data_IF_258273728772
#
_entry.id   IF_258273728772
#
_cell.length_a   1.000
_cell.length_b   1.000
_cell.length_c   1.000
_cell.angle_alpha   90.00
_cell.angle_beta   90.00
_cell.angle_gamma   90.00
#
_symmetry.space_group_name_H-M   'P 1'
#
loop_
_entity.id
_entity.type
_entity.pdbx_description
1 polymer ?
#
# COMPACT_ATOMS: atom_id res chain seq x y z
N UNK A 1 25.77 4.98 0.40
CA UNK A 1 25.05 3.67 -0.20
C UNK A 1 23.80 3.75 0.70
N UNK A 2 22.83 3.73 -0.17
CA UNK A 2 21.63 3.53 0.28
C UNK A 2 21.16 1.88 0.60
N UNK A 3 21.41 1.45 1.92
CA UNK A 3 21.25 -0.01 2.45
C UNK A 3 19.78 -0.55 1.81
N UNK A 4 20.28 -1.56 1.11
CA UNK A 4 19.16 -2.28 0.32
C UNK A 4 17.46 -1.88 1.44
N UNK A 5 17.06 -1.38 1.32
CA UNK A 5 15.69 -0.97 1.75
C UNK A 5 15.22 -2.05 2.45
N UNK A 6 15.44 -1.81 4.20
CA UNK A 6 14.63 -3.09 5.09
C UNK A 6 13.48 -3.39 5.06
N UNK A 7 12.98 -4.53 4.41
CA UNK A 7 11.72 -4.98 4.46
C UNK A 7 11.01 -4.64 5.32
N UNK A 8 11.16 -4.54 7.29
CA UNK A 8 10.21 -4.33 7.83
C UNK A 8 9.90 -2.38 7.73
N UNK A 9 10.90 -1.73 7.57
CA UNK A 9 11.15 -0.36 7.12
C UNK A 9 9.77 -0.16 6.17
N UNK A 10 10.28 -0.72 4.99
CA UNK A 10 9.24 -0.24 4.08
C UNK A 10 7.66 -0.85 4.57
N UNK A 11 7.55 -1.93 5.02
CA UNK A 11 6.19 -2.45 5.36
C UNK A 11 5.53 -1.65 6.24
N UNK A 12 6.30 -0.68 7.46
CA UNK A 12 5.76 -0.20 8.49
C UNK A 12 4.98 0.94 7.76
N UNK A 13 6.41 1.51 6.96
CA UNK A 13 5.89 2.91 5.93
C UNK A 13 4.48 2.68 5.16
N UNK A 14 4.40 1.49 4.79
CA UNK A 14 3.15 1.22 3.81
C UNK A 14 2.04 0.48 4.73
N UNK A 15 1.81 0.45 5.71
CA UNK A 15 0.84 0.35 6.95
C UNK A 15 0.56 1.61 7.51
N UNK A 16 1.45 2.87 7.38
CA UNK A 16 1.07 3.78 7.89
C UNK A 16 0.62 4.49 6.93
N UNK A 17 0.84 4.78 5.42
CA UNK A 17 0.07 5.43 4.28
C UNK A 17 -1.31 4.61 4.10
N UNK A 18 -1.35 3.34 4.35
CA UNK A 18 -2.48 2.75 3.82
C UNK A 18 -4.17 3.41 4.22
N UNK A 19 -3.94 3.55 5.48
CA UNK A 19 -5.19 3.58 6.38
C UNK A 19 -6.03 4.67 6.00
N UNK A 20 -4.87 5.80 5.75
CA UNK A 20 -5.27 7.38 5.21
C UNK A 20 -5.62 7.36 3.98
N UNK A 21 -5.13 6.67 2.75
CA UNK A 21 -5.84 6.58 1.36
C UNK A 21 -7.01 5.54 1.39
N UNK A 22 -7.22 4.58 2.44
CA UNK A 22 -8.31 3.56 2.06
C UNK A 22 -9.63 4.71 2.71
N UNK A 23 -8.99 5.30 3.61
CA UNK A 23 -10.52 6.28 3.95
C UNK A 23 -10.87 7.17 3.07
N UNK A 24 -9.65 7.99 2.43
CA UNK A 24 -10.19 9.15 1.16
C UNK A 24 -10.93 7.96 0.26
N UNK A 25 -10.57 7.08 -0.40
CA UNK A 25 -11.10 6.23 -1.08
C UNK A 25 -12.46 5.34 -0.56
N UNK A 26 -12.92 4.86 0.85
CA UNK A 26 -13.88 4.90 1.11
C UNK A 26 -15.13 5.55 1.16
N UNK A 27 -14.52 6.86 1.53
CA UNK A 27 -15.48 7.93 2.32
C UNK A 27 -14.98 9.34 1.47
N UNK A 28 -15.44 9.35 0.49
CA UNK A 28 -14.67 10.57 -0.50
C UNK A 28 -15.71 11.96 -0.23
N UNK A 29 -16.80 11.88 0.21
CA UNK A 29 -17.35 12.81 0.57
C UNK A 29 -17.15 13.07 1.64
N UNK A 30 -16.35 12.88 2.74
CA UNK A 30 -15.70 13.57 4.17
C UNK A 30 -14.17 14.06 3.67
N UNK A 31 -13.84 13.99 3.02
CA UNK A 31 -12.75 14.78 2.43
C UNK A 31 -12.88 16.18 1.17
N UNK A 32 -12.15 17.07 1.61
CA UNK A 32 -12.31 18.10 0.54
C UNK A 32 -11.50 17.84 -0.72
N UNK A 33 -12.12 18.07 -2.00
CA UNK A 33 -11.51 17.43 -3.28
C UNK A 33 -10.03 17.42 -3.19
N UNK A 34 -9.31 18.47 -2.74
CA UNK A 34 -7.93 18.43 -2.76
C UNK A 34 -7.23 17.87 -1.76
N UNK A 35 -7.41 17.84 -0.75
CA UNK A 35 -6.84 16.88 0.22
C UNK A 35 -7.19 14.99 0.23
N UNK A 36 -8.47 14.69 -0.82
CA UNK A 36 -8.40 13.68 -1.63
C UNK A 36 -8.10 13.32 -2.42
N UNK A 37 -7.66 14.18 -3.14
CA UNK A 37 -6.81 13.91 -4.85
C UNK A 37 -5.32 13.73 -3.99
N UNK A 38 -4.67 14.51 -3.37
CA UNK A 38 -3.65 14.43 -2.55
C UNK A 38 -3.09 13.01 -2.03
N UNK A 39 -4.15 12.64 -1.34
CA UNK A 39 -4.05 11.06 -0.58
C UNK A 39 -3.87 9.77 -1.63
N UNK A 40 -5.03 10.35 -2.70
CA UNK A 40 -5.60 9.21 -3.91
C UNK A 40 -3.93 8.94 -4.80
N UNK A 41 -3.47 10.03 -4.88
CA UNK A 41 -2.09 9.92 -5.59
C UNK A 41 -0.77 9.65 -5.30
N UNK A 42 -1.01 9.59 -3.75
CA UNK A 42 0.24 8.50 -2.88
C UNK A 42 -0.29 7.13 -3.07
N UNK A 43 -0.96 6.42 -3.60
CA UNK A 43 -1.57 5.39 -3.65
C UNK A 43 -0.22 4.85 -4.83
N UNK A 44 0.00 5.19 -5.95
CA UNK A 44 1.06 4.87 -7.09
C UNK A 44 2.75 5.09 -5.87
N UNK A 45 3.06 5.84 -5.18
CA UNK A 45 3.54 5.51 -4.15
C UNK A 45 4.13 4.38 -3.57
N UNK A 46 2.40 3.94 -2.91
CA UNK A 46 2.82 2.71 -1.86
C UNK A 46 2.93 1.60 -2.57
N UNK A 47 2.18 1.59 -3.80
CA UNK A 47 2.62 -0.05 -4.81
C UNK A 47 4.23 0.12 -4.75
N UNK A 48 4.77 1.44 -5.08
CA UNK A 48 6.45 1.61 -4.72
C UNK A 48 7.01 0.57 -3.77
N UNK A 49 6.48 1.10 -2.81
CA UNK A 49 6.87 0.56 -1.25
C UNK A 49 6.85 -1.36 -1.24
N UNK A 50 5.89 -1.45 -1.84
CA UNK A 50 5.45 -2.67 -1.69
C UNK A 50 5.99 -3.59 -2.42
N UNK A 51 6.24 -3.58 -3.65
CA UNK A 51 7.22 -4.10 -4.26
C UNK A 51 8.60 -4.18 -4.54
N UNK A 52 8.89 -3.20 -3.36
CA UNK A 52 10.30 -2.89 -2.78
C UNK A 52 10.39 -4.08 -1.37
N UNK A 53 9.49 -4.40 -0.84
CA UNK A 53 9.29 -4.82 0.20
C UNK A 53 9.94 -6.04 0.80
N UNK A 54 10.52 -7.02 -0.11
CA UNK A 54 10.87 -8.25 -0.47
C UNK A 54 11.17 -9.06 0.91
N UNK A 55 10.47 -9.75 1.40
CA UNK A 55 9.95 -10.17 2.80
C UNK A 55 10.76 -11.61 2.94
N UNK A 56 11.56 -11.29 4.42
CA UNK A 56 12.52 -12.42 4.59
C UNK A 56 11.93 -13.11 5.38
N UNK A 57 11.28 -12.78 6.15
CA UNK A 57 10.40 -13.84 7.62
C UNK A 57 8.95 -13.98 6.93
N UNK A 58 8.70 -15.03 7.79
CA UNK A 58 7.23 -15.44 7.13
C UNK A 58 5.92 -14.47 7.69
N UNK A 59 6.20 -13.53 9.02
CA UNK A 59 5.61 -12.82 9.50
C UNK A 59 5.56 -11.87 8.50
N UNK A 60 6.47 -11.23 7.77
CA UNK A 60 6.62 -10.11 6.72
C UNK A 60 5.90 -10.47 5.36
N UNK A 61 6.23 -11.80 5.48
CA UNK A 61 5.33 -12.10 4.21
C UNK A 61 3.41 -12.03 4.08
N UNK A 62 3.15 -12.81 5.29
CA UNK A 62 1.92 -12.64 5.70
C UNK A 62 1.51 -11.18 5.85
N UNK A 63 2.10 -10.18 6.70
CA UNK A 63 1.79 -8.86 6.64
C UNK A 63 1.75 -8.23 5.26
N UNK A 64 2.61 -8.31 4.46
CA UNK A 64 2.47 -8.00 3.14
C UNK A 64 1.46 -8.65 2.41
N UNK A 65 0.87 -9.67 2.42
CA UNK A 65 -0.21 -10.70 1.72
C UNK A 65 -1.78 -9.87 2.44
N UNK A 66 -1.64 -9.66 3.36
CA UNK A 66 -2.75 -9.18 4.21
C UNK A 66 -2.99 -7.41 3.97
N UNK A 67 -1.60 -6.94 3.88
CA UNK A 67 -1.89 -4.94 3.28
C UNK A 67 -2.40 -5.39 2.01
N UNK A 68 -1.76 -5.96 0.65
CA UNK A 68 -2.04 -6.62 -0.60
C UNK A 68 -3.56 -6.78 -0.83
N UNK A 69 -3.73 -7.49 -0.32
CA UNK A 69 -5.35 -8.09 -0.01
C UNK A 69 -5.92 -7.23 0.09
N UNK A 70 -6.64 -6.37 1.36
CA UNK A 70 -7.09 -5.28 1.72
C UNK A 70 -7.07 -4.12 0.71
N UNK A 71 -5.63 -3.61 -0.12
CA UNK A 71 -5.71 -3.03 -1.05
C UNK A 71 -6.25 -3.39 -1.89
N UNK A 72 -6.10 -4.71 -2.57
CA UNK A 72 -7.35 -4.77 -4.11
C UNK A 72 -8.43 -4.80 -3.46
N UNK A 73 -9.05 -5.63 -2.23
CA UNK A 73 -10.23 -5.45 -2.14
C UNK A 73 -11.01 -3.91 -2.15
N UNK A 74 -10.35 -3.15 -2.01
CA UNK A 74 -10.70 -1.55 -1.74
C UNK A 74 -10.74 -1.06 -3.43
N UNK A 75 -9.04 -0.97 -3.91
CA UNK A 75 -8.89 -0.24 -5.47
C UNK A 75 -9.68 -1.06 -6.52
N UNK A 76 -10.13 -2.71 -6.35
CA UNK A 76 -10.86 -3.12 -7.44
C UNK A 76 -12.38 -2.43 -7.60
N UNK A 77 -12.56 -1.89 -6.52
CA UNK A 77 -14.41 -0.39 -7.31
C UNK A 77 -14.39 -0.21 -7.79
N UNK A 78 -12.79 0.60 -7.91
CA UNK A 78 -12.57 1.40 -9.00
C UNK A 78 -12.06 1.47 -9.79
N UNK A 79 -11.81 0.16 -10.61
CA UNK A 79 -11.57 -0.63 -11.73
C UNK A 79 -10.14 -0.43 -11.75
N UNK A 80 -9.19 -0.11 -10.57
CA UNK A 80 -7.71 0.05 -10.90
C UNK A 80 -6.86 -1.46 -10.46
N UNK A 81 -6.15 -1.89 -10.92
CA UNK A 81 -4.78 -2.75 -10.60
C UNK A 81 -4.62 -2.79 -9.23
N UNK A 82 -4.53 -3.20 -8.82
CA UNK A 82 -3.52 -4.18 -7.21
C UNK A 82 -2.32 -4.43 -7.82
N UNK A 83 -1.56 -3.74 -6.67
CA UNK A 83 0.06 -4.44 -6.80
C UNK A 83 0.02 -5.80 -6.71
N UNK A 84 0.67 -6.22 -8.09
CA UNK A 84 1.40 -7.82 -7.55
C UNK A 84 2.41 -8.06 -6.79
N UNK A 85 2.34 -8.88 -6.08
CA UNK A 85 3.17 -9.19 -5.29
C UNK A 85 4.63 -9.49 -5.80
N UNK A 86 5.65 -9.38 -5.01
CA UNK A 86 7.19 -9.70 -5.21
C UNK A 86 7.32 -11.36 -5.57
N UNK A 87 7.59 -11.86 -6.48
CA UNK A 87 7.77 -13.55 -6.92
C UNK A 87 8.62 -14.32 -5.83
N UNK A 88 7.86 -15.41 -5.02
CA UNK A 88 8.20 -15.99 -4.00
C UNK A 88 7.68 -16.10 -2.57
N UNK A 89 6.80 -15.14 -2.60
CA UNK A 89 5.73 -14.78 -1.26
C UNK A 89 4.78 -16.03 -1.46
#
# INVERSE_FOLDING_TARGET
>A
MLRGDDPQALLNWAEEYWPVIRDALLNPDDWDDQEWLSEVSELGHLYGLLKRARPTTPEERERLSRLVEDIRAVVSRYGLEPPKLPEGI
#
